data_IF_521797742280
#
_entry.id   IF_521797742280
#
_cell.length_a   1.000
_cell.length_b   1.000
_cell.length_c   1.000
_cell.angle_alpha   90.00
_cell.angle_beta   90.00
_cell.angle_gamma   90.00
#
_symmetry.space_group_name_H-M   'P 1'
#
loop_
_entity.id
_entity.type
_entity.pdbx_description
1 polymer ?
#
# COMPACT_ATOMS: atom_id res chain seq x y z
N UNK A 1 -68.20 18.20 35.81
CA UNK A 1 -68.83 18.15 34.43
C UNK A 1 -69.32 19.87 34.15
N UNK A 2 -68.47 20.29 33.67
CA UNK A 2 -68.63 21.90 33.96
C UNK A 2 -69.66 22.26 32.44
N UNK A 3 -70.73 22.64 33.16
CA UNK A 3 -72.23 22.76 32.02
C UNK A 3 -71.68 24.72 31.67
N UNK A 4 -71.31 24.47 31.27
CA UNK A 4 -70.68 26.21 30.06
C UNK A 4 -71.76 26.50 29.59
N UNK A 5 -72.17 27.91 29.64
CA UNK A 5 -73.19 28.41 29.37
C UNK A 5 -73.89 28.41 27.92
N UNK A 6 -75.42 28.31 28.05
CA UNK A 6 -75.68 28.36 26.93
C UNK A 6 -76.14 29.76 26.33
N UNK A 7 -74.84 29.98 25.43
CA UNK A 7 -75.10 30.62 24.41
C UNK A 7 -76.27 31.21 23.88
N UNK A 8 -77.33 32.58 24.69
CA UNK A 8 -78.49 32.76 24.50
C UNK A 8 -78.01 34.51 23.04
N UNK A 9 -78.85 33.52 21.86
CA UNK A 9 -78.24 34.88 20.83
C UNK A 9 -78.75 34.60 19.74
N UNK A 10 -79.76 34.81 19.03
CA UNK A 10 -79.40 33.98 17.27
C UNK A 10 -77.80 34.00 16.88
N UNK A 11 -77.24 33.16 16.62
CA UNK A 11 -76.08 33.28 15.79
C UNK A 11 -76.65 33.71 14.29
N UNK A 12 -75.86 34.96 14.11
CA UNK A 12 -76.27 35.23 12.81
C UNK A 12 -76.18 34.82 12.10
N UNK A 13 -76.77 34.16 11.04
CA UNK A 13 -76.81 33.77 9.84
C UNK A 13 -75.51 33.85 9.20
N UNK A 14 -74.96 34.86 9.33
CA UNK A 14 -73.70 34.94 8.63
C UNK A 14 -72.82 34.42 8.97
N UNK A 15 -72.44 34.18 10.62
CA UNK A 15 -71.82 33.44 11.18
C UNK A 15 -72.22 32.22 11.24
N UNK A 16 -72.81 31.72 11.11
CA UNK A 16 -73.07 29.82 10.69
C UNK A 16 -72.92 29.64 9.08
N UNK A 17 -73.49 30.11 8.04
CA UNK A 17 -72.76 30.36 6.98
C UNK A 17 -70.96 30.56 6.91
N UNK A 18 -70.66 31.41 7.57
CA UNK A 18 -68.79 31.40 7.85
C UNK A 18 -68.50 29.74 8.21
N UNK A 19 -68.81 29.54 9.26
CA UNK A 19 -68.67 28.39 10.03
C UNK A 19 -68.86 27.45 8.87
N UNK A 20 -69.76 27.21 8.10
CA UNK A 20 -70.07 26.29 7.40
C UNK A 20 -68.92 26.34 5.34
N UNK A 21 -69.18 27.77 5.50
CA UNK A 21 -68.05 27.35 4.49
C UNK A 21 -66.56 27.35 5.00
N UNK A 22 -66.25 27.20 6.04
CA UNK A 22 -64.70 27.06 6.60
C UNK A 22 -64.78 25.36 6.66
N UNK A 23 -65.69 25.17 7.38
CA UNK A 23 -66.53 23.05 7.28
C UNK A 23 -66.05 22.82 5.88
N UNK A 24 -66.51 23.54 4.83
CA UNK A 24 -66.73 22.46 3.77
C UNK A 24 -65.44 22.61 3.01
N UNK A 25 -64.22 24.20 2.95
CA UNK A 25 -63.32 24.81 2.68
C UNK A 25 -62.36 23.03 3.24
N UNK A 26 -62.40 22.82 4.65
CA UNK A 26 -61.42 21.87 5.55
C UNK A 26 -61.79 20.46 4.64
N UNK A 27 -62.90 20.19 4.61
CA UNK A 27 -63.57 18.80 4.12
C UNK A 27 -62.98 18.70 2.26
N UNK A 28 -63.17 20.03 1.62
CA UNK A 28 -62.70 19.89 0.35
C UNK A 28 -60.53 19.46 0.36
N UNK A 29 -60.28 20.42 0.98
CA UNK A 29 -58.76 20.13 1.80
C UNK A 29 -58.35 18.58 1.77
N UNK A 30 -59.14 18.30 2.86
CA UNK A 30 -59.24 16.64 3.54
C UNK A 30 -59.16 15.86 2.03
N UNK A 31 -60.25 16.16 1.29
CA UNK A 31 -60.49 15.25 0.65
C UNK A 31 -59.72 15.28 -1.11
N UNK A 32 -59.08 16.34 -1.10
CA UNK A 32 -57.97 16.63 -2.23
C UNK A 32 -56.93 15.86 -1.59
N UNK A 33 -56.10 15.63 -0.24
CA UNK A 33 -55.16 15.20 0.44
C UNK A 33 -55.45 13.60 0.01
N UNK A 34 -57.15 13.07 0.79
CA UNK A 34 -56.92 11.92 0.23
C UNK A 34 -57.36 11.11 -1.31
N UNK A 35 -57.22 11.98 -2.04
CA UNK A 35 -57.41 11.73 -3.70
C UNK A 35 -55.79 11.68 -4.22
N UNK A 36 -54.86 12.49 -3.86
CA UNK A 36 -53.25 12.85 -3.89
C UNK A 36 -52.89 11.20 -3.31
N UNK A 37 -52.91 10.94 -2.03
CA UNK A 37 -52.93 9.62 -1.08
C UNK A 37 -52.71 8.21 -2.20
N UNK A 38 -54.57 8.36 -2.69
CA UNK A 38 -54.57 7.32 -3.56
C UNK A 38 -54.08 7.20 -4.71
N UNK A 39 -54.12 8.78 -5.36
CA UNK A 39 -53.44 8.29 -6.39
C UNK A 39 -51.76 8.17 -6.50
N UNK A 40 -51.28 8.58 -5.73
CA UNK A 40 -49.50 8.36 -5.66
C UNK A 40 -49.37 7.35 -4.70
N UNK A 41 -50.41 6.75 -3.88
CA UNK A 41 -50.41 5.41 -2.66
C UNK A 41 -49.02 6.30 -1.91
N UNK A 42 -48.58 7.27 -1.83
CA UNK A 42 -47.79 7.51 -0.37
C UNK A 42 -48.75 8.35 0.32
N UNK A 43 -48.28 8.16 1.89
CA UNK A 43 -49.11 8.25 2.89
C UNK A 43 -48.72 10.02 3.00
N UNK A 44 -47.51 10.42 2.67
CA UNK A 44 -47.15 11.86 2.93
C UNK A 44 -45.97 12.01 1.58
N UNK A 45 -46.32 13.17 1.36
CA UNK A 45 -45.97 14.13 0.16
C UNK A 45 -45.36 15.39 0.49
N UNK A 46 -45.60 15.86 1.26
CA UNK A 46 -44.57 17.19 1.70
C UNK A 46 -43.66 16.63 3.11
N UNK A 47 -42.41 17.16 3.08
CA UNK A 47 -41.38 17.20 4.74
C UNK A 47 -42.63 17.79 5.96
N UNK A 48 -43.20 19.15 5.69
CA UNK A 48 -44.47 19.51 6.38
C UNK A 48 -44.82 18.93 7.01
N UNK A 49 -45.59 17.37 6.48
CA UNK A 49 -47.00 16.80 6.43
C UNK A 49 -46.31 15.60 7.78
N UNK A 50 -45.18 15.59 8.02
CA UNK A 50 -44.12 14.37 9.02
C UNK A 50 -42.97 14.75 9.12
N UNK A 51 -42.00 15.48 9.46
CA UNK A 51 -40.88 15.69 9.55
C UNK A 51 -39.75 14.86 9.88
N UNK A 52 -40.52 13.12 11.15
CA UNK A 52 -39.99 12.39 11.41
C UNK A 52 -39.83 11.16 9.97
N UNK A 53 -41.12 11.09 9.65
CA UNK A 53 -41.21 10.64 8.24
C UNK A 53 -39.93 10.67 7.11
N UNK A 54 -40.14 12.14 6.84
CA UNK A 54 -39.57 12.47 5.72
C UNK A 54 -38.09 12.59 6.55
N UNK A 55 -37.82 12.46 7.11
CA UNK A 55 -35.97 12.23 7.28
C UNK A 55 -35.78 10.75 7.39
N UNK A 56 -36.47 9.66 7.56
CA UNK A 56 -36.92 8.62 7.71
C UNK A 56 -36.50 8.29 6.32
N UNK A 57 -37.54 8.98 5.33
CA UNK A 57 -37.85 8.62 4.15
C UNK A 57 -36.50 8.94 3.08
N UNK A 58 -35.93 9.92 3.19
CA UNK A 58 -34.88 10.91 2.67
C UNK A 58 -33.20 10.14 3.11
N UNK A 59 -33.00 9.01 4.89
CA UNK A 59 -32.02 8.45 4.56
C UNK A 59 -32.24 6.93 3.80
N UNK A 60 -33.25 6.69 3.98
CA UNK A 60 -33.87 5.18 2.89
C UNK A 60 -33.49 5.66 1.50
N UNK A 61 -33.84 6.90 1.01
CA UNK A 61 -33.82 7.11 -0.29
C UNK A 61 -32.74 6.50 -0.25
N UNK A 62 -31.35 7.73 0.31
CA UNK A 62 -30.07 7.71 -0.25
C UNK A 62 -29.80 6.01 0.37
N UNK A 63 -29.62 5.36 0.96
CA UNK A 63 -29.42 3.87 1.11
C UNK A 63 -30.12 3.31 -0.52
N UNK A 64 -30.67 2.97 -0.63
CA UNK A 64 -31.91 3.09 -2.02
C UNK A 64 -30.05 3.32 -2.89
N UNK A 65 -30.18 4.09 -3.14
CA UNK A 65 -29.21 4.60 -4.75
C UNK A 65 -28.17 4.27 -4.02
N UNK A 66 -27.31 3.89 -2.99
CA UNK A 66 -26.13 3.42 -2.80
C UNK A 66 -26.15 2.14 -2.96
N UNK A 67 -27.39 1.59 -3.06
CA UNK A 67 -27.32 -0.30 -3.61
C UNK A 67 -27.21 -0.10 -4.27
N UNK A 68 -28.26 0.61 -5.08
CA UNK A 68 -28.49 0.68 -6.86
C UNK A 68 -26.74 0.54 -7.39
N UNK A 69 -26.15 1.69 -6.72
CA UNK A 69 -24.76 1.80 -7.45
C UNK A 69 -23.61 0.55 -7.20
N UNK A 70 -24.22 0.44 -5.70
CA UNK A 70 -22.90 -1.35 -5.70
C UNK A 70 -23.59 -2.15 -6.35
N UNK A 71 -24.92 -2.29 -7.34
CA UNK A 71 -25.39 -3.71 -7.81
C UNK A 71 -25.05 -3.30 -9.55
N UNK A 72 -24.62 -2.02 -9.97
CA UNK A 72 -23.82 -1.35 -11.06
C UNK A 72 -22.70 -1.86 -11.58
N UNK A 73 -22.03 -1.71 -9.78
CA UNK A 73 -20.22 -2.06 -9.61
C UNK A 73 -20.02 -3.58 -9.09
N UNK A 74 -20.93 -4.38 -9.33
CA UNK A 74 -21.37 -5.68 -8.95
C UNK A 74 -21.70 -6.32 -10.34
N UNK A 75 -22.27 -5.89 -10.85
CA UNK A 75 -22.84 -5.87 -12.77
C UNK A 75 -21.55 -5.96 -13.50
N UNK A 76 -20.94 -4.89 -13.31
CA UNK A 76 -19.74 -4.41 -14.05
C UNK A 76 -18.21 -4.95 -13.38
N UNK A 77 -17.84 -5.37 -12.06
CA UNK A 77 -16.79 -6.11 -12.12
C UNK A 77 -17.39 -7.83 -12.00
N UNK A 78 -18.16 -8.03 -12.64
CA UNK A 78 -19.10 -9.57 -12.98
C UNK A 78 -18.71 -9.75 -14.47
N UNK A 79 -18.66 -8.94 -15.30
CA UNK A 79 -18.56 -8.32 -16.58
C UNK A 79 -16.90 -8.94 -16.98
N UNK A 80 -16.07 -7.71 -15.98
CA UNK A 80 -14.66 -7.96 -16.22
C UNK A 80 -14.46 -9.20 -16.03
N UNK A 81 -14.59 -9.95 -14.89
CA UNK A 81 -14.30 -11.00 -14.28
C UNK A 81 -14.54 -12.38 -15.51
N UNK A 82 -15.81 -12.48 -16.03
CA UNK A 82 -16.25 -12.95 -17.30
C UNK A 82 -15.23 -13.10 -18.16
N UNK A 83 -14.67 -11.70 -18.57
CA UNK A 83 -13.63 -11.26 -19.96
C UNK A 83 -13.08 -12.04 -19.47
N UNK A 84 -12.14 -11.67 -17.75
CA UNK A 84 -10.73 -12.10 -17.36
C UNK A 84 -10.77 -14.20 -17.79
N UNK A 85 -11.87 -14.71 -17.50
CA UNK A 85 -12.05 -15.75 -17.68
C UNK A 85 -12.02 -16.51 -19.12
N UNK A 86 -12.66 -15.95 -19.77
CA UNK A 86 -12.93 -15.85 -21.22
C UNK A 86 -11.72 -16.23 -21.60
N UNK A 87 -10.65 -14.98 -21.43
CA UNK A 87 -9.07 -14.87 -22.07
C UNK A 87 -8.65 -15.90 -21.51
N UNK A 88 -8.13 -16.27 -20.09
CA UNK A 88 -7.66 -17.00 -19.69
C UNK A 88 -7.87 -18.83 -19.94
N UNK A 89 -9.65 -18.86 -20.51
CA UNK A 89 -9.77 -20.22 -21.34
C UNK A 89 -8.98 -20.04 -22.62
N UNK A 90 -8.98 -18.87 -23.66
CA UNK A 90 -8.30 -18.98 -24.78
C UNK A 90 -6.49 -18.96 -24.31
N UNK A 91 -6.04 -18.40 -23.61
CA UNK A 91 -4.73 -18.38 -23.33
C UNK A 91 -4.74 -20.10 -22.85
N UNK A 92 -5.36 -20.88 -21.92
CA UNK A 92 -4.94 -22.00 -21.24
C UNK A 92 -4.84 -22.90 -22.74
N UNK A 93 -6.15 -22.97 -23.65
CA UNK A 93 -6.01 -23.73 -25.14
C UNK A 93 -4.66 -23.57 -25.86
N UNK A 94 -4.01 -22.44 -25.64
CA UNK A 94 -3.07 -21.93 -26.92
C UNK A 94 -1.59 -22.78 -26.47
N UNK A 95 -1.58 -22.64 -24.95
CA UNK A 95 -0.50 -23.61 -23.93
C UNK A 95 -0.35 -24.78 -24.08
N UNK A 96 -2.17 -25.25 -23.88
CA UNK A 96 -2.06 -27.25 -24.54
C UNK A 96 -1.80 -27.52 -25.77
N UNK A 97 -2.33 -26.40 -26.68
CA UNK A 97 -1.40 -26.75 -28.45
C UNK A 97 -0.18 -26.16 -28.38
N UNK A 98 0.33 -25.62 -27.78
CA UNK A 98 1.96 -25.41 -27.87
C UNK A 98 3.04 -26.46 -26.70
N UNK A 99 2.44 -26.95 -25.96
CA UNK A 99 3.13 -27.66 -25.20
C UNK A 99 2.99 -29.74 -26.27
N UNK A 100 1.93 -29.52 -26.89
CA UNK A 100 1.65 -30.80 -27.67
C UNK A 100 2.32 -30.81 -28.97
N UNK A 101 2.66 -29.22 -29.31
CA UNK A 101 3.52 -29.09 -30.29
C UNK A 101 5.46 -29.13 -29.98
N UNK A 102 5.59 -28.95 -28.81
CA UNK A 102 6.88 -28.92 -28.18
C UNK A 102 7.30 -30.03 -27.81
N UNK A 103 6.09 -31.40 -27.30
CA UNK A 103 6.72 -32.71 -27.57
C UNK A 103 6.58 -33.77 -28.52
N UNK A 104 6.10 -32.91 -29.81
CA UNK A 104 6.05 -33.48 -31.17
C UNK A 104 7.27 -33.09 -31.75
N UNK A 105 7.79 -31.91 -31.32
CA UNK A 105 9.07 -31.13 -31.45
C UNK A 105 10.29 -32.00 -30.71
N UNK A 106 10.01 -32.14 -29.57
CA UNK A 106 10.98 -33.02 -29.00
C UNK A 106 11.74 -34.44 -29.70
N UNK A 107 10.84 -35.15 -30.91
CA UNK A 107 11.23 -36.57 -31.34
C UNK A 107 12.39 -36.35 -32.62
N UNK A 108 12.88 -36.98 -32.65
CA UNK A 108 14.52 -36.86 -33.26
C UNK A 108 14.49 -37.22 -34.92
N UNK A 109 13.57 -37.88 -35.16
CA UNK A 109 13.07 -38.00 -36.46
C UNK A 109 12.27 -36.82 -37.60
N UNK A 110 12.22 -35.66 -36.89
CA UNK A 110 11.54 -34.35 -37.91
C UNK A 110 12.61 -33.91 -39.29
N UNK A 111 12.36 -33.98 -40.28
CA UNK A 111 12.54 -33.13 -41.04
C UNK A 111 12.46 -31.57 -41.15
N UNK A 112 14.06 -30.66 -41.74
CA UNK A 112 13.70 -29.26 -41.16
C UNK A 112 12.40 -28.74 -41.87
N UNK A 113 11.51 -28.95 -42.96
CA UNK A 113 10.49 -28.61 -42.80
C UNK A 113 9.77 -28.60 -42.55
N UNK A 114 9.23 -29.66 -41.57
CA UNK A 114 8.36 -29.61 -40.18
C UNK A 114 8.74 -29.22 -39.22
N UNK A 115 10.57 -29.26 -38.97
CA UNK A 115 10.12 -28.55 -37.84
C UNK A 115 10.19 -26.89 -38.07
N UNK A 116 10.16 -26.19 -38.82
CA UNK A 116 9.90 -25.06 -39.69
C UNK A 116 8.69 -24.71 -39.50
N UNK A 117 7.58 -25.80 -39.65
CA UNK A 117 6.25 -25.09 -39.77
C UNK A 117 5.81 -25.54 -37.94
N UNK A 118 5.89 -26.67 -37.45
CA UNK A 118 5.98 -26.57 -35.92
C UNK A 118 6.55 -25.47 -35.24
N UNK A 119 7.52 -24.46 -35.78
CA UNK A 119 7.88 -23.06 -35.12
C UNK A 119 7.06 -21.93 -35.62
N UNK A 120 6.79 -22.33 -36.88
CA UNK A 120 5.69 -20.99 -37.02
C UNK A 120 4.05 -21.25 -36.37
N UNK A 121 3.96 -22.42 -36.44
CA UNK A 121 2.91 -22.80 -35.46
C UNK A 121 2.90 -22.27 -33.80
N UNK A 122 3.68 -22.65 -33.27
CA UNK A 122 4.05 -22.01 -32.39
C UNK A 122 4.36 -20.66 -32.06
N UNK A 123 4.92 -19.72 -33.31
CA UNK A 123 4.77 -18.33 -32.99
C UNK A 123 3.47 -17.65 -33.01
N UNK A 124 2.52 -18.45 -33.98
CA UNK A 124 0.57 -17.76 -33.86
C UNK A 124 0.59 -18.00 -32.74
N UNK A 125 0.82 -19.30 -31.83
CA UNK A 125 0.22 -19.38 -30.66
C UNK A 125 0.32 -18.10 -29.35
N UNK A 126 2.06 -18.11 -29.28
CA UNK A 126 2.51 -17.08 -28.71
C UNK A 126 1.28 -15.27 -29.17
N UNK A 127 1.49 -15.41 -30.31
CA UNK A 127 0.68 -14.18 -30.61
C UNK A 127 -0.40 -14.10 -30.31
N UNK A 128 -1.33 -15.24 -29.91
CA UNK A 128 -2.50 -15.50 -30.06
C UNK A 128 -2.75 -15.28 -27.77
N UNK A 129 -1.92 -15.77 -27.65
CA UNK A 129 -1.37 -15.30 -25.79
C UNK A 129 -1.42 -14.13 -25.31
N UNK A 130 -0.22 -13.84 -26.37
CA UNK A 130 -0.06 -12.25 -25.99
C UNK A 130 -1.47 -11.19 -26.48
N UNK A 131 -1.99 -11.75 -27.84
CA UNK A 131 -3.20 -10.89 -27.76
C UNK A 131 -4.17 -11.16 -27.01
N UNK A 132 -4.84 -12.58 -26.44
CA UNK A 132 -5.52 -12.99 -25.02
C UNK A 132 -4.95 -12.38 -24.14
N UNK A 133 -3.96 -11.74 -23.31
CA UNK A 133 -3.29 -11.30 -22.12
C UNK A 133 -3.37 -9.48 -22.55
N UNK A 134 -3.76 -8.92 -23.61
CA UNK A 134 -4.03 -7.85 -24.24
C UNK A 134 -5.30 -7.20 -24.03
N UNK A 135 -6.25 -8.46 -23.97
CA UNK A 135 -7.77 -8.29 -23.94
C UNK A 135 -8.11 -6.65 -22.68
N UNK A 136 -9.39 -6.11 -23.32
CA UNK A 136 -9.86 -4.73 -22.69
C UNK A 136 -11.02 -4.72 -22.36
N UNK A 137 -11.49 -3.94 -21.25
CA UNK A 137 -12.82 -4.18 -20.94
C UNK A 137 -13.33 -2.16 -20.73
N UNK A 138 -14.09 -1.83 -21.35
CA UNK A 138 -14.49 -0.77 -21.42
C UNK A 138 -13.45 0.84 -21.18
N UNK A 139 -12.08 0.16 -21.83
CA UNK A 139 -11.10 0.95 -22.22
C UNK A 139 -10.07 0.38 -21.27
N UNK A 140 -10.19 -0.58 -20.50
CA UNK A 140 -9.24 -0.86 -19.35
C UNK A 140 -8.75 -2.16 -19.46
N UNK A 141 -7.29 -2.34 -19.73
CA UNK A 141 -6.75 -3.74 -19.87
C UNK A 141 -7.03 -4.73 -18.79
N UNK A 142 -7.24 -5.80 -18.77
CA UNK A 142 -7.46 -6.79 -18.22
C UNK A 142 -6.83 -6.65 -17.42
N UNK A 143 -5.53 -7.62 -17.86
CA UNK A 143 -4.21 -8.30 -16.86
C UNK A 143 -3.44 -7.13 -16.92
N UNK A 144 -3.26 -5.96 -16.71
CA UNK A 144 -2.07 -4.73 -16.71
C UNK A 144 -1.76 -4.32 -15.40
N UNK A 145 -2.93 -4.84 -14.26
CA UNK A 145 -2.82 -4.16 -12.83
C UNK A 145 -3.86 -2.81 -12.54
N UNK A 146 -3.09 -2.11 -11.93
CA UNK A 146 -3.86 -0.68 -11.86
C UNK A 146 -3.26 0.09 -13.12
N UNK A 147 -2.27 -0.49 -14.08
CA UNK A 147 -1.81 0.75 -15.32
C UNK A 147 -3.06 0.16 -16.81
N UNK A 148 -3.08 1.36 -17.34
CA UNK A 148 -4.33 1.14 -18.34
C UNK A 148 -3.44 1.07 -19.73
N UNK A 149 -1.61 0.62 -19.31
CA UNK A 149 -1.16 0.41 -20.91
C UNK A 149 -1.08 -0.76 -21.33
N UNK A 150 -1.24 -1.20 -22.63
CA UNK A 150 -0.79 -2.72 -23.14
C UNK A 150 0.32 -3.79 -22.05
N UNK A 151 -0.65 -5.21 -21.49
CA UNK A 151 0.41 -5.68 -20.82
C UNK A 151 1.82 -6.43 -21.50
N UNK A 152 1.30 -6.93 -22.46
CA UNK A 152 2.19 -7.59 -22.98
C UNK A 152 2.21 -7.40 -24.48
N UNK A 153 4.03 -6.82 -24.63
CA UNK A 153 4.69 -6.29 -25.76
C UNK A 153 5.80 -7.05 -26.08
N UNK A 154 5.75 -7.60 -27.55
CA UNK A 154 6.63 -8.03 -28.06
C UNK A 154 7.41 -7.49 -28.68
N UNK A 155 8.80 -7.80 -28.46
CA UNK A 155 9.81 -7.13 -28.77
C UNK A 155 10.48 -7.54 -30.07
N UNK A 156 11.36 -6.61 -31.10
CA UNK A 156 12.23 -7.26 -31.99
C UNK A 156 12.98 -8.50 -32.24
N UNK A 157 13.47 -8.83 -30.66
CA UNK A 157 14.29 -10.20 -30.41
C UNK A 157 12.89 -11.15 -30.35
N UNK A 158 11.78 -11.30 -30.50
CA UNK A 158 11.11 -11.83 -30.10
C UNK A 158 10.24 -12.87 -28.82
N UNK A 159 10.87 -11.94 -27.49
CA UNK A 159 10.81 -11.63 -26.83
C UNK A 159 9.63 -11.18 -26.43
N UNK A 160 8.39 -11.72 -24.78
CA UNK A 160 7.46 -10.59 -24.79
C UNK A 160 7.79 -10.26 -23.22
N UNK A 161 7.60 -9.19 -23.10
CA UNK A 161 8.16 -8.22 -22.08
C UNK A 161 6.36 -7.95 -21.56
N UNK A 162 6.53 -7.79 -20.00
CA UNK A 162 5.27 -7.47 -19.36
C UNK A 162 5.33 -6.03 -18.87
N UNK A 163 4.93 -5.20 -19.36
CA UNK A 163 4.52 -3.35 -18.29
C UNK A 163 4.07 -3.45 -17.44
N UNK A 164 3.07 -4.31 -16.65
CA UNK A 164 1.72 -3.79 -15.96
C UNK A 164 2.61 -4.30 -14.43
N UNK A 165 1.34 -4.30 -13.18
CA UNK A 165 1.80 -4.49 -12.50
C UNK A 165 1.04 -5.33 -11.52
N UNK A 166 1.25 -5.69 -10.04
CA UNK A 166 0.30 -6.53 -9.48
C UNK A 166 -0.90 -5.43 -8.64
N UNK A 167 -1.14 -4.27 -9.10
CA UNK A 167 -1.62 -3.83 -8.28
C UNK A 167 -3.56 -4.26 -8.36
N UNK A 168 -3.86 -4.35 -7.18
CA UNK A 168 -5.40 -4.66 -7.38
C UNK A 168 -6.34 -3.51 -7.32
N UNK A 169 -7.69 -3.49 -7.76
CA UNK A 169 -8.36 -2.50 -8.25
C UNK A 169 -9.58 -2.95 -7.61
N UNK A 170 -9.91 -2.03 -6.48
CA UNK A 170 -11.41 -2.79 -5.88
C UNK A 170 -12.86 -1.70 -6.28
N UNK A 171 -13.30 -2.32 -6.29
CA UNK A 171 -15.32 -2.22 -6.40
C UNK A 171 -15.75 -1.96 -4.70
N UNK A 172 -16.95 -0.80 -4.96
CA UNK A 172 -17.65 -1.37 -3.85
C UNK A 172 -18.63 -2.04 -4.04
N UNK A 173 -18.98 -2.92 -3.37
CA UNK A 173 -20.16 -4.23 -3.82
C UNK A 173 -20.85 -4.00 -2.30
N UNK A 174 -20.90 -3.53 -1.10
CA UNK A 174 -21.56 -2.57 -0.41
C UNK A 174 -21.46 -1.89 0.47
N UNK A 175 -22.18 -0.72 1.31
CA UNK A 175 -21.98 0.01 1.56
C UNK A 175 -20.54 -0.45 2.58
N UNK A 176 -19.59 0.64 2.20
CA UNK A 176 -18.41 0.49 3.29
C UNK A 176 -17.33 -0.77 2.54
N UNK A 177 -17.90 -1.42 1.77
CA UNK A 177 -17.12 -3.03 1.58
C UNK A 177 -16.60 -2.89 0.20
N UNK A 178 -15.46 -2.88 0.32
CA UNK A 178 -14.30 -2.70 -0.99
C UNK A 178 -13.97 -4.25 -1.36
N UNK A 179 -14.06 -4.76 -2.73
CA UNK A 179 -13.53 -5.94 -3.10
C UNK A 179 -12.49 -5.87 -4.34
N UNK A 180 -12.20 -6.46 -4.64
CA UNK A 180 -10.61 -6.39 -5.20
C UNK A 180 -11.42 -6.89 -6.63
N UNK A 181 -11.71 -6.46 -7.95
CA UNK A 181 -12.60 -6.81 -9.31
C UNK A 181 -11.78 -7.38 -10.06
N UNK A 182 -10.51 -7.07 -10.07
CA UNK A 182 -9.44 -7.53 -11.60
C UNK A 182 -8.68 -8.92 -10.68
N UNK A 183 -8.13 -9.60 -11.98
CA UNK A 183 -6.94 -10.31 -12.01
C UNK A 183 -5.36 -9.64 -12.61
N UNK A 184 -4.58 -9.58 -11.71
CA UNK A 184 -3.34 -9.01 -12.36
C UNK A 184 -2.55 -10.51 -13.15
N UNK A 185 -1.70 -9.86 -14.49
CA UNK A 185 -1.34 -10.60 -15.13
C UNK A 185 -0.18 -11.53 -14.30
N UNK A 186 0.23 -11.67 -13.24
CA UNK A 186 1.30 -12.06 -12.71
C UNK A 186 0.73 -13.69 -12.31
N UNK A 187 -0.47 -13.65 -11.45
CA UNK A 187 -0.90 -14.84 -10.98
C UNK A 187 -1.35 -15.88 -12.10
N UNK A 188 -1.72 -15.81 -13.35
CA UNK A 188 -2.38 -16.58 -14.49
C UNK A 188 -1.47 -16.91 -15.20
N UNK A 189 -0.07 -15.77 -15.66
CA UNK A 189 0.90 -15.88 -16.80
C UNK A 189 2.50 -16.29 -16.33
N UNK A 190 2.33 -15.70 -14.82
CA UNK A 190 3.65 -15.87 -13.79
C UNK A 190 4.85 -14.79 -14.39
N UNK A 191 4.27 -13.84 -14.91
CA UNK A 191 4.68 -12.32 -15.40
C UNK A 191 6.12 -11.99 -14.58
N UNK A 192 5.88 -12.11 -13.82
CA UNK A 192 7.00 -12.36 -12.80
C UNK A 192 8.00 -12.54 -12.24
N UNK A 193 9.39 -13.11 -12.79
CA UNK A 193 10.17 -14.42 -12.43
C UNK A 193 10.19 -14.13 -10.84
N UNK A 194 10.93 -15.25 -10.06
CA UNK A 194 11.03 -15.41 -8.59
C UNK A 194 12.32 -14.16 -8.30
N UNK A 195 11.93 -13.22 -7.62
CA UNK A 195 12.35 -12.07 -7.12
C UNK A 195 14.14 -12.69 -6.81
N UNK A 196 14.95 -11.94 -7.38
CA UNK A 196 16.38 -12.03 -6.53
C UNK A 196 16.30 -11.01 -5.81
N UNK A 197 16.29 -11.72 -4.70
CA UNK A 197 16.32 -10.50 -3.47
C UNK A 197 17.31 -11.48 -2.38
N UNK A 198 18.40 -10.30 -1.46
CA UNK A 198 19.10 -10.81 -0.34
C UNK A 198 18.91 -9.79 0.45
N UNK A 199 18.75 -9.85 1.78
CA UNK A 199 19.17 -8.82 2.80
C UNK A 199 20.24 -8.38 2.60
N UNK A 200 20.94 -6.79 2.55
CA UNK A 200 21.56 -6.10 2.20
C UNK A 200 21.88 -5.06 3.44
N UNK A 201 21.55 -5.42 4.40
CA UNK A 201 21.40 -5.07 6.04
C UNK A 201 22.20 -3.55 5.32
N UNK A 202 21.16 -2.02 5.99
CA UNK A 202 22.13 -0.73 5.23
C UNK A 202 22.70 -0.66 6.74
N UNK A 203 23.94 -0.12 6.99
CA UNK A 203 24.60 0.33 7.72
C UNK A 203 23.58 2.06 8.46
N UNK A 204 23.07 2.03 10.08
CA UNK A 204 23.14 2.53 10.63
C UNK A 204 24.23 4.14 10.72
N UNK A 205 23.32 5.19 10.04
CA UNK A 205 24.52 6.94 9.63
C UNK A 205 23.20 7.43 10.60
N UNK A 206 24.00 8.88 11.21
CA UNK A 206 23.46 9.56 12.03
C UNK A 206 21.88 10.09 11.75
N UNK A 207 21.93 10.32 9.82
CA UNK A 207 20.96 10.82 9.13
C UNK A 207 19.65 9.66 9.34
N UNK A 208 19.96 8.61 9.78
CA UNK A 208 19.22 7.51 9.57
C UNK A 208 17.73 8.01 10.34
N UNK A 209 16.40 7.96 9.86
CA UNK A 209 15.16 8.56 10.80
C UNK A 209 14.75 7.36 11.38
N UNK A 210 14.24 7.72 12.49
CA UNK A 210 13.59 6.72 14.02
C UNK A 210 12.39 6.11 12.86
N UNK A 211 11.80 6.76 12.07
CA UNK A 211 10.68 5.51 11.97
C UNK A 211 11.18 4.69 10.73
N UNK A 212 12.68 4.57 10.48
CA UNK A 212 12.80 3.25 9.68
C UNK A 212 13.76 2.52 9.88
N UNK A 213 13.79 2.58 11.07
CA UNK A 213 14.21 1.51 12.04
C UNK A 213 13.07 0.27 12.67
N UNK A 214 13.87 -0.76 13.07
CA UNK A 214 13.37 -1.84 13.62
C UNK A 214 12.56 -2.12 12.30
N UNK A 215 13.06 -2.46 11.00
CA UNK A 215 12.28 -3.01 9.87
C UNK A 215 11.40 -2.43 8.58
N UNK A 216 11.46 -0.82 9.48
CA UNK A 216 10.95 0.12 9.14
C UNK A 216 8.91 0.06 9.99
N UNK A 217 9.20 -0.59 11.09
CA UNK A 217 7.86 -0.34 12.28
C UNK A 217 8.16 1.16 12.89
N UNK A 218 9.33 1.53 12.61
CA UNK A 218 9.87 2.57 13.64
C UNK A 218 9.91 2.38 14.94
N UNK A 219 10.54 3.59 15.32
CA UNK A 219 11.27 3.64 17.18
C UNK A 219 10.36 5.05 17.66
N UNK A 220 9.87 4.72 18.94
CA UNK A 220 8.46 5.74 19.02
C UNK A 220 9.26 6.68 20.36
N UNK A 221 10.04 8.12 20.02
CA UNK A 221 10.75 8.04 21.25
C UNK A 221 10.10 8.55 22.75
N UNK A 222 10.72 7.96 23.21
CA UNK A 222 10.40 8.50 24.85
C UNK A 222 11.08 9.12 25.69
N UNK A 223 10.86 9.30 26.92
CA UNK A 223 11.87 9.64 28.17
C UNK A 223 12.80 8.65 28.06
N UNK A 224 13.93 7.95 28.81
CA UNK A 224 14.84 7.28 28.94
C UNK A 224 15.70 8.20 30.09
N UNK A 225 16.13 7.22 31.05
CA UNK A 225 17.07 7.52 31.78
C UNK A 225 18.14 6.76 32.02
N UNK A 226 19.20 7.75 32.08
CA UNK A 226 20.91 7.49 31.64
C UNK A 226 21.43 8.05 33.40
N UNK A 227 22.39 7.01 33.71
CA UNK A 227 23.22 7.07 35.55
C UNK A 227 24.65 7.13 34.68
N UNK A 228 25.43 7.64 34.80
CA UNK A 228 26.83 7.72 34.90
C UNK A 228 27.02 7.97 36.28
N UNK A 229 28.55 6.78 36.48
CA UNK A 229 28.96 7.00 37.95
C UNK A 229 30.52 6.22 37.69
N UNK A 230 31.25 7.21 38.83
CA UNK A 230 32.89 7.00 38.63
C UNK A 230 33.18 6.46 40.02
N UNK A 231 32.53 5.77 40.72
CA UNK A 231 32.73 5.43 42.09
C UNK A 231 32.53 6.92 43.12
N UNK A 232 32.29 7.90 42.59
CA UNK A 232 31.61 9.33 43.51
C UNK A 232 30.00 8.85 43.25
N UNK A 233 29.25 10.42 43.14
CA UNK A 233 27.54 10.48 43.52
C UNK A 233 27.90 10.26 41.96
N UNK A 234 26.51 9.32 41.83
CA UNK A 234 26.15 9.03 40.82
C UNK A 234 25.20 10.18 40.15
N UNK A 235 25.63 10.74 38.51
CA UNK A 235 24.54 11.99 37.71
C UNK A 235 23.85 10.70 37.24
N UNK A 236 22.50 11.61 37.59
CA UNK A 236 21.73 10.21 37.30
C UNK A 236 20.41 11.75 36.09
N UNK A 237 20.24 11.30 34.23
CA UNK A 237 19.53 12.78 33.94
C UNK A 237 18.07 11.77 32.91
N UNK A 238 17.02 11.81 33.29
CA UNK A 238 15.88 11.96 32.58
C UNK A 238 15.80 12.55 31.20
N UNK A 239 16.11 12.13 30.10
CA UNK A 239 16.17 12.59 28.75
C UNK A 239 15.15 12.39 28.18
N UNK A 240 13.97 13.54 27.71
CA UNK A 240 13.06 13.40 26.90
C UNK A 240 13.43 13.56 25.50
N UNK A 241 13.23 12.22 24.57
CA UNK A 241 13.73 12.23 23.40
C UNK A 241 12.44 12.65 22.72
N UNK A 242 11.60 13.32 23.40
CA UNK A 242 10.05 13.15 22.21
C UNK A 242 10.25 14.65 21.60
N UNK A 243 9.95 14.09 19.97
CA UNK A 243 10.26 15.10 18.84
C UNK A 243 11.35 14.77 18.46
N UNK A 244 12.39 13.63 18.45
CA UNK A 244 13.77 13.34 18.28
C UNK A 244 13.14 12.43 16.64
N UNK A 245 13.64 12.92 15.15
CA UNK A 245 13.35 12.31 14.11
C UNK A 245 14.55 11.64 13.35
N UNK A 246 15.47 11.33 14.27
CA UNK A 246 16.61 11.23 13.54
C UNK A 246 17.72 10.32 15.18
N UNK A 247 19.07 9.29 14.33
CA UNK A 247 19.86 9.07 15.21
C UNK A 247 20.32 10.17 15.73
N UNK A 248 20.89 11.51 14.48
CA UNK A 248 21.73 12.60 15.06
C UNK A 248 21.05 13.31 16.39
N UNK A 249 19.66 13.58 16.57
CA UNK A 249 18.83 13.74 17.20
C UNK A 249 19.17 13.28 18.59
N UNK A 250 19.15 11.69 18.47
CA UNK A 250 19.37 11.01 19.73
C UNK A 250 20.50 11.17 20.72
N UNK A 251 21.46 11.95 19.50
CA UNK A 251 22.64 11.49 20.05
C UNK A 251 23.06 12.85 20.41
N UNK A 252 22.20 13.94 20.34
CA UNK A 252 22.35 15.38 20.77
C UNK A 252 22.33 15.66 21.95
N UNK A 253 20.56 15.10 21.71
CA UNK A 253 20.15 15.19 23.22
C UNK A 253 20.59 14.65 24.05
N UNK A 254 20.99 13.71 23.72
CA UNK A 254 21.62 12.91 25.40
C UNK A 254 22.97 13.18 25.57
N UNK A 255 23.79 14.12 24.62
CA UNK A 255 25.56 14.49 24.59
C UNK A 255 25.06 15.77 25.44
N UNK A 256 23.92 16.83 24.82
CA UNK A 256 23.52 17.84 25.65
C UNK A 256 23.22 17.82 27.31
N UNK A 257 22.65 16.92 27.47
CA UNK A 257 21.97 16.65 29.08
C UNK A 257 23.56 16.19 29.58
N UNK A 258 24.35 15.76 29.19
CA UNK A 258 25.10 15.73 30.43
C UNK A 258 26.77 16.81 29.99
N UNK A 259 26.03 17.43 29.17
CA UNK A 259 27.39 18.65 28.43
C UNK A 259 27.92 19.48 29.91
N UNK A 260 26.74 19.71 30.66
CA UNK A 260 27.39 20.75 31.98
C UNK A 260 28.15 20.10 33.36
N UNK A 261 27.90 18.75 33.06
CA UNK A 261 27.92 18.20 34.14
C UNK A 261 29.86 17.39 34.20
N UNK A 262 29.98 17.26 35.70
CA UNK A 262 31.27 16.40 35.70
C UNK A 262 31.67 15.13 34.99
N UNK A 263 30.81 14.53 34.85
CA UNK A 263 30.90 13.34 34.02
C UNK A 263 30.03 13.29 32.46
N UNK A 264 30.29 13.02 31.21
CA UNK A 264 29.85 13.23 29.79
C UNK A 264 29.76 12.00 29.49
N UNK A 265 28.56 12.03 28.43
CA UNK A 265 28.77 10.68 27.60
C UNK A 265 29.08 10.69 26.16
N UNK A 266 29.79 10.14 25.12
CA UNK A 266 29.63 9.94 23.93
C UNK A 266 29.03 9.26 23.07
N UNK A 267 28.04 9.75 22.18
CA UNK A 267 26.83 8.69 21.67
C UNK A 267 27.46 8.75 20.10
N UNK A 268 27.87 7.33 19.69
CA UNK A 268 28.33 7.24 18.35
C UNK A 268 27.81 6.14 17.83
N UNK A 269 27.84 5.59 16.65
CA UNK A 269 27.22 4.33 15.92
C UNK A 269 28.41 3.52 16.45
N UNK A 270 28.16 2.03 16.43
CA UNK A 270 28.71 1.04 16.80
C UNK A 270 29.61 0.76 15.59
N UNK A 271 31.18 0.12 16.24
CA UNK A 271 31.88 -0.15 15.23
C UNK A 271 31.18 -1.44 13.81
N UNK A 272 29.87 -1.86 14.54
CA UNK A 272 29.53 -3.15 13.67
C UNK A 272 28.23 -2.25 12.48
N UNK A 273 28.16 -0.77 12.78
CA UNK A 273 27.41 -0.03 12.13
C UNK A 273 26.08 -0.63 12.28
N UNK A 274 25.50 -0.79 12.86
CA UNK A 274 23.98 -1.05 13.00
C UNK A 274 23.47 -0.92 14.62
N UNK A 275 23.89 -0.47 15.19
CA UNK A 275 23.43 0.25 16.60
C UNK A 275 24.26 1.25 17.36
N UNK A 276 23.74 1.78 18.31
CA UNK A 276 24.27 2.86 18.96
C UNK A 276 25.55 2.39 19.52
N UNK A 277 26.96 3.42 19.90
CA UNK A 277 27.72 2.92 21.59
C UNK A 277 27.34 3.88 22.18
N UNK A 278 27.25 3.57 23.67
CA UNK A 278 27.00 4.71 24.90
C UNK A 278 28.99 4.38 25.47
N UNK A 279 29.62 5.41 25.25
CA UNK A 279 30.78 5.69 25.98
C UNK A 279 30.89 7.30 26.98
N UNK A 280 30.70 6.43 28.49
CA UNK A 280 31.02 7.50 29.16
C UNK A 280 32.50 7.83 29.56
N UNK A 281 32.75 9.37 29.64
CA UNK A 281 34.26 10.01 29.80
C UNK A 281 34.93 8.94 31.23
N UNK A 282 34.39 8.64 32.29
CA UNK A 282 34.95 8.24 33.14
C UNK A 282 33.95 7.28 33.95
N UNK A 283 34.50 5.93 34.56
CA UNK A 283 33.23 5.03 35.02
C UNK A 283 32.45 3.78 34.63
N UNK A 284 31.38 3.88 34.70
CA UNK A 284 30.09 2.81 33.91
C UNK A 284 29.08 4.12 33.59
N UNK A 285 28.08 3.69 32.39
CA UNK A 285 27.10 3.90 32.19
C UNK A 285 25.82 2.50 32.52
N UNK A 286 24.94 3.33 33.00
CA UNK A 286 23.66 2.68 32.87
C UNK A 286 22.52 3.12 32.30
N UNK A 287 21.27 2.43 31.34
CA UNK A 287 20.70 3.08 30.94
C UNK A 287 19.37 2.37 31.40
N UNK A 288 18.36 3.11 31.97
CA UNK A 288 16.80 2.51 31.80
C UNK A 288 15.64 3.14 31.50
N UNK A 289 14.63 2.42 31.60
CA UNK A 289 13.24 3.00 31.04
C UNK A 289 12.55 3.73 31.93
N UNK A 290 11.79 4.95 31.54
CA UNK A 290 11.26 6.05 32.62
C UNK A 290 10.02 5.61 32.55
N UNK A 291 8.59 5.50 33.08
CA UNK A 291 7.31 5.20 32.82
C UNK A 291 6.46 4.38 32.33
N UNK A 292 7.06 3.27 31.94
CA UNK A 292 6.84 2.29 31.36
C UNK A 292 7.07 2.47 29.55
N UNK A 293 7.93 3.26 29.20
CA UNK A 293 8.30 3.47 27.89
C UNK A 293 9.20 2.05 27.61
N UNK A 294 9.29 1.84 26.35
CA UNK A 294 10.66 0.66 25.50
C UNK A 294 11.53 1.50 24.66
N UNK A 295 11.37 2.71 24.57
CA UNK A 295 12.70 3.37 23.99
C UNK A 295 13.85 3.12 24.22
N UNK A 296 14.47 2.47 25.54
CA UNK A 296 15.80 1.95 25.56
C UNK A 296 16.00 0.42 25.13
N UNK A 297 14.69 -0.63 25.18
CA UNK A 297 14.77 -1.43 24.57
C UNK A 297 14.89 -1.58 23.33
N UNK A 298 14.01 -0.47 22.78
CA UNK A 298 14.03 -0.27 20.82
C UNK A 298 15.25 0.39 20.38
N UNK A 299 16.10 1.33 21.03
CA UNK A 299 17.45 1.53 20.35
C UNK A 299 18.05 0.44 21.13
N UNK A 300 17.86 -0.48 22.16
CA UNK A 300 18.92 -2.02 22.07
C UNK A 300 19.85 -1.46 22.83
N UNK A 301 19.28 -0.42 23.61
CA UNK A 301 20.60 0.22 25.19
C UNK A 301 20.54 -0.10 26.48
N UNK A 302 19.11 -0.87 26.95
CA UNK A 302 18.83 -1.14 28.04
C UNK A 302 19.67 -2.29 28.39
N UNK A 303 20.41 -1.30 29.49
CA UNK A 303 21.79 -2.24 30.00
C UNK A 303 21.77 -2.01 31.76
N UNK A 304 22.15 -2.92 32.31
CA UNK A 304 22.80 -2.47 33.45
C UNK A 304 23.94 -1.53 33.70
N UNK A 305 24.68 -1.46 34.54
CA UNK A 305 26.07 -0.15 34.57
C UNK A 305 27.26 -1.02 34.03
N UNK A 306 28.00 -0.56 33.32
CA UNK A 306 28.98 -0.99 32.06
C UNK A 306 30.02 0.24 31.70
N UNK A 307 31.15 -0.19 31.07
CA UNK A 307 31.97 0.55 31.06
C UNK A 307 31.79 1.44 29.68
N UNK A 308 31.08 0.59 28.65
CA UNK A 308 30.61 1.32 27.77
C UNK A 308 28.98 0.14 27.33
N UNK A 309 28.60 0.80 26.62
CA UNK A 309 26.68 -0.05 25.86
C UNK A 309 27.15 -0.14 24.88
N UNK A 310 26.99 -1.14 24.17
CA UNK A 310 26.97 -1.56 22.68
C UNK A 310 25.78 -1.73 22.44
N UNK A 311 24.86 -1.41 21.21
CA UNK A 311 23.50 -1.34 21.50
C UNK A 311 23.58 -2.42 20.37
N UNK A 312 22.06 -3.23 20.31
CA UNK A 312 22.14 -4.31 18.96
C UNK A 312 21.37 -3.71 17.79
N UNK A 313 21.16 -4.38 17.07
CA UNK A 313 21.02 -4.18 15.84
C UNK A 313 19.65 -3.75 15.36
N UNK A 314 19.64 -2.07 15.47
CA UNK A 314 18.20 -1.48 14.57
C UNK A 314 17.67 -1.79 13.68
N UNK A 315 17.74 -2.40 12.64
CA UNK A 315 17.79 -2.92 11.65
C UNK A 315 16.99 -1.85 10.33
N UNK A 316 17.98 -0.94 10.06
CA UNK A 316 17.47 0.07 9.60
C UNK A 316 16.75 -0.51 8.01
N UNK A 317 15.75 -0.05 7.75
CA UNK A 317 15.23 -0.07 6.25
C UNK A 317 15.55 0.46 5.18
N UNK A 318 16.37 -0.11 4.22
CA UNK A 318 16.75 0.72 2.94
C UNK A 318 15.68 1.63 2.46
N UNK A 319 15.64 2.91 1.79
CA UNK A 319 15.41 3.76 1.21
C UNK A 319 16.19 3.99 -0.29
N UNK A 320 15.07 4.78 -1.26
CA UNK A 320 16.10 5.09 -2.48
C UNK A 320 17.26 6.62 -2.22
N UNK A 321 17.06 6.65 -0.72
CA UNK A 321 18.20 7.09 -0.62
C UNK A 321 19.18 7.30 0.03
N UNK A 322 18.98 5.61 0.43
CA UNK A 322 20.37 5.01 1.22
C UNK A 322 21.21 4.86 -0.27
N UNK A 323 22.64 5.40 0.48
CA UNK A 323 23.81 5.55 0.00
C UNK A 323 24.20 3.69 -0.22
N UNK A 324 24.80 3.45 -1.66
CA UNK A 324 25.64 2.35 -1.81
C UNK A 324 26.63 1.53 -1.48
N UNK A 325 27.35 2.37 -0.90
CA UNK A 325 28.27 2.33 0.27
C UNK A 325 28.13 1.89 1.56
N UNK A 326 26.77 2.29 2.09
CA UNK A 326 26.21 1.99 3.28
C UNK A 326 25.53 0.88 3.03
N UNK A 327 25.07 0.11 1.92
CA UNK A 327 24.49 -1.33 2.00
C UNK A 327 25.59 -2.30 3.16
N UNK A 328 25.35 -3.33 3.09
CA UNK A 328 25.96 -5.34 3.96
C UNK A 328 26.86 -4.68 4.84
N UNK A 329 26.01 -3.69 5.36
CA UNK A 329 26.70 -3.49 6.86
C UNK A 329 27.75 -2.24 7.34
N UNK A 330 27.74 -1.48 5.57
CA UNK A 330 28.37 -0.12 5.53
C UNK A 330 30.27 -0.61 4.60
N UNK A 331 29.63 -1.98 4.31
CA UNK A 331 31.11 -2.53 3.37
C UNK A 331 30.48 -1.92 1.73
N UNK A 332 29.74 -1.65 1.54
CA UNK A 332 28.84 -1.14 0.35
C UNK A 332 28.61 -1.90 -0.71
N UNK A 333 28.27 -2.16 -1.31
CA UNK A 333 28.30 -2.86 -2.83
C UNK A 333 29.58 -2.05 -3.68
N UNK A 334 30.72 -3.21 -2.93
CA UNK A 334 31.67 -2.86 -4.19
C UNK A 334 31.60 -3.28 -5.80
N UNK A 335 31.02 -2.49 -6.46
CA UNK A 335 31.22 -2.93 -7.81
C UNK A 335 32.89 -2.62 -7.96
N UNK A 336 33.33 -4.23 -8.58
CA UNK A 336 34.53 -4.62 -8.75
C UNK A 336 34.94 -3.43 -9.93
N UNK A 337 35.85 -2.79 -9.69
CA UNK A 337 36.20 -1.73 -10.50
C UNK A 337 36.22 -1.57 -12.15
N UNK A 338 35.87 -2.86 -12.64
CA UNK A 338 36.29 -3.73 -13.86
C UNK A 338 35.22 -4.26 -14.16
N UNK A 339 33.97 -4.65 -13.49
CA UNK A 339 32.75 -5.77 -13.74
C UNK A 339 31.74 -5.67 -13.91
N UNK A 340 30.99 -5.00 -13.33
CA UNK A 340 29.40 -3.78 -13.32
C UNK A 340 28.58 -4.80 -12.75
N UNK A 341 27.47 -5.02 -12.78
CA UNK A 341 26.27 -6.25 -12.48
C UNK A 341 26.38 -6.50 -13.68
N UNK A 342 26.03 -8.12 -13.76
CA UNK A 342 26.29 -9.24 -14.59
C UNK A 342 24.46 -9.70 -14.29
N UNK A 343 23.66 -9.29 -15.06
CA UNK A 343 22.10 -9.67 -15.28
C UNK A 343 22.32 -10.96 -16.77
N UNK A 344 21.74 -11.92 -16.55
CA UNK A 344 21.50 -12.87 -16.98
C UNK A 344 19.55 -13.08 -17.29
N UNK A 345 19.11 -12.42 -18.06
CA UNK A 345 17.65 -12.62 -18.46
C UNK A 345 17.88 -13.90 -19.42
N UNK A 346 17.16 -15.11 -19.30
CA UNK A 346 16.96 -15.75 -20.17
C UNK A 346 18.43 -16.67 -20.69
N UNK A 347 18.62 -16.24 -21.49
CA UNK A 347 20.05 -16.80 -22.71
C UNK A 347 20.94 -15.26 -22.83
N UNK A 348 20.60 -13.83 -22.46
CA UNK A 348 21.50 -12.99 -22.72
C UNK A 348 22.17 -12.51 -21.62
N UNK A 349 23.60 -12.38 -20.82
CA UNK A 349 24.09 -11.93 -20.32
C UNK A 349 24.47 -10.64 -20.73
N UNK A 350 23.57 -9.43 -20.42
CA UNK A 350 24.38 -8.01 -19.97
C UNK A 350 24.99 -7.25 -18.73
N UNK A 351 26.36 -6.65 -19.12
CA UNK A 351 27.10 -6.16 -17.96
C UNK A 351 26.75 -4.66 -17.19
N UNK A 352 25.45 -4.52 -16.85
CA UNK A 352 25.55 -3.12 -16.55
C UNK A 352 26.71 -2.21 -15.78
N UNK A 353 27.03 -1.28 -16.47
CA UNK A 353 27.94 -0.30 -15.62
C UNK A 353 27.47 0.52 -14.71
N UNK A 354 27.37 -0.05 -13.36
CA UNK A 354 27.02 1.06 -11.77
C UNK A 354 27.71 2.29 -11.61
N UNK A 355 29.20 2.39 -12.38
CA UNK A 355 29.97 3.59 -11.77
C UNK A 355 29.01 4.45 -12.14
N UNK A 356 29.56 5.47 -10.54
CA UNK A 356 29.30 6.91 -10.41
C UNK A 356 27.67 6.89 -9.84
N UNK A 357 26.97 5.59 -9.91
CA UNK A 357 25.99 5.31 -8.92
C UNK A 357 26.25 5.68 -7.26
N UNK A 358 25.65 6.37 -6.55
CA UNK A 358 25.76 6.89 -5.27
C UNK A 358 24.66 5.98 -4.10
N UNK A 359 23.31 6.28 -4.99
CA UNK A 359 22.02 6.04 -3.74
C UNK A 359 21.31 4.29 -4.68
N UNK A 360 20.33 3.90 -3.96
CA UNK A 360 20.06 3.24 -4.72
C UNK A 360 18.77 3.40 -5.48
N UNK A 361 18.41 4.63 -5.54
CA UNK A 361 17.61 5.04 -6.54
C UNK A 361 18.64 5.42 -7.71
N UNK A 362 20.09 5.42 -7.90
CA UNK A 362 21.07 5.64 -8.97
C UNK A 362 21.47 4.66 -9.38
N UNK A 363 20.95 3.29 -8.60
CA UNK A 363 21.32 2.32 -9.08
C UNK A 363 20.21 1.23 -9.67
N UNK A 364 19.09 1.71 -9.52
CA UNK A 364 17.73 1.45 -9.90
C UNK A 364 17.60 2.18 -11.59
N UNK A 365 17.75 3.46 -11.71
CA UNK A 365 17.82 3.92 -12.77
C UNK A 365 18.97 3.61 -13.47
N UNK A 366 19.92 2.94 -13.68
CA UNK A 366 20.81 2.60 -14.25
C UNK A 366 20.60 1.27 -14.73
N UNK A 367 19.90 0.82 -14.04
CA UNK A 367 19.51 -0.60 -14.41
C UNK A 367 18.23 -0.76 -15.09
N UNK A 368 16.96 0.25 -15.38
CA UNK A 368 16.49 0.45 -15.85
C UNK A 368 16.74 1.06 -17.48
N UNK A 369 17.70 1.59 -17.47
CA UNK A 369 18.03 2.22 -18.15
C UNK A 369 19.13 1.01 -19.15
N UNK A 370 19.61 -0.26 -19.03
CA UNK A 370 20.13 -0.91 -19.55
C UNK A 370 19.29 -1.92 -20.38
N UNK A 371 17.99 -1.46 -20.27
CA UNK A 371 16.60 -2.12 -21.31
C UNK A 371 16.48 -3.60 -21.38
N UNK A 372 16.92 -3.98 -20.12
CA UNK A 372 16.79 -5.95 -19.71
C UNK A 372 15.35 -6.00 -19.36
N UNK A 373 14.18 -5.47 -19.69
CA UNK A 373 12.37 -5.60 -18.90
C UNK A 373 13.47 -6.21 -17.38
N UNK A 374 14.01 -5.46 -16.70
CA UNK A 374 13.85 -5.14 -15.14
C UNK A 374 12.67 -4.82 -14.35
N UNK A 375 11.72 -5.24 -14.01
CA UNK A 375 11.56 -4.58 -12.43
C UNK A 375 11.90 -4.60 -11.29
N UNK A 376 12.91 -3.16 -11.09
CA UNK A 376 13.95 -3.15 -9.81
C UNK A 376 12.65 -2.50 -8.49
N UNK A 377 12.51 -3.32 -7.08
CA UNK A 377 12.37 -2.90 -6.23
C UNK A 377 13.03 -2.75 -5.26
N UNK A 378 13.03 -2.51 -3.74
CA UNK A 378 12.85 -2.45 -2.63
C UNK A 378 12.01 -3.76 -2.33
N UNK A 379 12.28 -4.97 -1.67
CA UNK A 379 11.38 -5.85 -1.18
C UNK A 379 10.16 -5.47 -0.14
N UNK A 380 9.83 -6.28 -0.13
CA UNK A 380 8.73 -6.25 0.89
C UNK A 380 8.95 -5.61 2.12
N UNK A 381 10.09 -6.71 2.66
CA UNK A 381 10.78 -6.48 4.53
C UNK A 381 11.61 -5.23 4.58
N UNK A 382 11.61 -4.45 3.15
CA UNK A 382 12.29 -3.32 3.28
C UNK A 382 13.80 -3.64 3.47
N UNK A 383 14.67 -4.58 3.71
CA UNK A 383 15.93 -4.80 3.49
C UNK A 383 16.63 -5.38 2.71
N UNK A 384 15.98 -5.34 1.39
CA UNK A 384 17.00 -6.48 0.40
C UNK A 384 16.35 -5.50 -1.05
N UNK A 385 17.28 -5.48 -2.06
CA UNK A 385 16.63 -5.00 -3.31
C UNK A 385 16.30 -6.28 -4.16
N UNK A 386 15.11 -5.82 -4.78
CA UNK A 386 14.12 -6.95 -5.31
C UNK A 386 14.45 -6.77 -6.83
N UNK A 387 15.30 -7.86 -7.62
CA UNK A 387 15.50 -7.57 -8.99
C UNK A 387 14.26 -8.70 -9.72
N UNK A 388 13.47 -8.39 -10.55
CA UNK A 388 12.38 -9.41 -11.70
C UNK A 388 12.86 -8.64 -12.85
N UNK A 389 12.33 -9.95 -13.62
CA UNK A 389 11.84 -9.73 -15.30
C UNK A 389 10.63 -10.39 -15.72
#
# INVERSE_FOLDING_TARGET
>A
MDIGPLLPGRVPNSLVGSRLTSTLQANQSLLQKLQDQIATGQKFFLPSESPAAALRTITLQGLIERKDQALTNIQSSRNLLSLSDQSLTTVSEALNRAKGIVLQASDTQLSPAEQESLATELDSLIRQVVTAGNSQYSGRVLFGGTSNQSPFEVLPSGYVRFNGNTGSINSLIDLRQLQANNVSANTPFGTTSTPVSSDVNPALTLSTRLSDLAGGSGIFPSSLKITLDNGGTPQVQTIDLTGASTIQDIKTRIEDAFSGGPLTIGVAINPAKNGLLFTPSAGTVKVEEVNGGTIAAELGVLSAAAATITGGDLDPRITLQTKLSDLNGGAGITATAAGGLSITNGGTTTVVDVSGAVTVEDLFNKLQAADLSLDTRINDAGNGLSITT
#
